data_IF_354983934946
#
_entry.id   IF_354983934946
#
_cell.length_a   1.000
_cell.length_b   1.000
_cell.length_c   1.000
_cell.angle_alpha   90.00
_cell.angle_beta   90.00
_cell.angle_gamma   90.00
#
_symmetry.space_group_name_H-M   'P 1'
#
loop_
_entity.id
_entity.type
_entity.pdbx_description
1 polymer ?
#
# COMPACT_ATOMS: atom_id res chain seq x y z
N UNK A 1 12.88 -51.93 -9.81
CA UNK A 1 11.20 -50.69 -9.45
C UNK A 1 11.71 -49.73 -8.89
N UNK A 2 11.45 -49.00 -9.88
CA UNK A 2 11.31 -47.07 -9.47
C UNK A 2 9.89 -46.98 -8.69
N UNK A 3 10.81 -46.08 -7.80
CA UNK A 3 9.51 -45.42 -6.94
C UNK A 3 9.05 -44.10 -7.80
N UNK A 4 8.09 -43.94 -8.06
CA UNK A 4 7.40 -42.77 -8.59
C UNK A 4 7.22 -41.94 -7.90
N UNK A 5 8.11 -40.65 -7.94
CA UNK A 5 8.31 -39.53 -7.17
C UNK A 5 7.19 -38.73 -8.03
N UNK A 6 6.03 -38.43 -7.62
CA UNK A 6 4.90 -37.66 -7.88
C UNK A 6 5.59 -36.01 -8.34
N UNK A 7 5.25 -35.68 -9.19
CA UNK A 7 6.26 -34.14 -9.60
C UNK A 7 4.62 -33.62 -9.18
N UNK A 8 4.50 -32.54 -8.15
CA UNK A 8 3.72 -31.44 -7.79
C UNK A 8 4.33 -30.31 -8.54
N UNK A 9 4.15 -30.27 -9.97
CA UNK A 9 4.65 -28.82 -10.76
C UNK A 9 3.17 -28.23 -11.76
N UNK A 10 2.40 -28.45 -10.90
CA UNK A 10 0.98 -28.13 -11.80
C UNK A 10 0.25 -26.82 -10.59
N UNK A 11 0.62 -25.95 -9.76
CA UNK A 11 -0.09 -25.32 -9.39
C UNK A 11 0.59 -23.64 -9.30
N UNK A 12 1.25 -23.21 -10.00
CA UNK A 12 1.82 -21.86 -10.09
C UNK A 12 0.66 -21.46 -8.95
N UNK A 13 1.29 -20.85 -8.05
CA UNK A 13 0.47 -20.74 -6.62
C UNK A 13 0.93 -18.65 -7.52
N UNK A 14 1.67 -18.20 -7.92
CA UNK A 14 2.22 -17.09 -8.26
C UNK A 14 0.81 -16.32 -9.24
N UNK A 15 0.89 -17.25 -10.45
CA UNK A 15 -0.08 -17.01 -11.37
C UNK A 15 -1.85 -16.52 -10.57
N UNK A 16 -2.16 -17.64 -10.01
CA UNK A 16 -3.12 -17.30 -9.34
C UNK A 16 -3.33 -15.73 -8.31
N UNK A 17 -2.85 -15.68 -7.38
CA UNK A 17 -2.28 -15.13 -6.28
C UNK A 17 -2.39 -13.49 -6.71
N UNK A 18 -1.37 -13.46 -7.89
CA UNK A 18 -1.26 -12.62 -9.11
C UNK A 18 -2.71 -11.77 -9.82
N UNK A 19 -3.36 -12.70 -9.88
CA UNK A 19 -4.50 -13.21 -10.72
C UNK A 19 -5.70 -12.45 -9.50
N UNK A 20 -5.99 -12.76 -8.78
CA UNK A 20 -6.79 -12.00 -7.47
C UNK A 20 -6.26 -10.83 -6.74
N UNK A 21 -5.14 -10.38 -7.00
CA UNK A 21 -4.14 -9.26 -6.30
C UNK A 21 -4.96 -7.91 -7.71
N UNK A 22 -4.85 -8.69 -9.00
CA UNK A 22 -5.04 -7.84 -9.76
C UNK A 22 -6.34 -7.44 -10.23
N UNK A 23 -7.54 -8.68 -9.39
CA UNK A 23 -8.82 -7.84 -9.33
C UNK A 23 -8.96 -7.54 -8.04
N UNK A 24 -8.45 -7.06 -7.38
CA UNK A 24 -8.66 -6.27 -6.05
C UNK A 24 -8.38 -4.93 -6.53
N UNK A 25 -7.64 -4.48 -7.70
CA UNK A 25 -7.28 -3.02 -8.11
C UNK A 25 -8.59 -2.39 -8.48
N UNK A 26 -9.59 -2.90 -8.65
CA UNK A 26 -10.82 -2.83 -9.69
C UNK A 26 -12.28 -1.89 -7.90
N UNK A 27 -12.08 -2.41 -7.01
CA UNK A 27 -12.72 -1.41 -6.07
C UNK A 27 -11.98 -0.14 -5.14
N UNK A 28 -12.64 0.64 -6.22
CA UNK A 28 -12.44 2.38 -6.01
C UNK A 28 -10.88 2.87 -5.91
N UNK A 29 -10.03 2.92 -7.16
CA UNK A 29 -9.27 3.16 -7.63
C UNK A 29 -9.71 4.63 -8.18
N UNK A 30 -10.13 5.36 -7.80
CA UNK A 30 -10.48 7.11 -8.13
C UNK A 30 -9.40 7.41 -8.17
N UNK A 31 -8.51 7.61 -9.46
CA UNK A 31 -7.04 7.85 -9.55
C UNK A 31 -6.81 9.07 -8.34
N UNK A 32 -5.72 8.83 -7.64
CA UNK A 32 -5.83 10.40 -6.40
C UNK A 32 -5.45 11.37 -7.47
N UNK A 33 -4.79 11.62 -8.43
CA UNK A 33 -4.92 13.04 -8.87
C UNK A 33 -5.64 13.41 -9.22
N UNK A 34 -7.04 12.63 -10.03
CA UNK A 34 -8.49 13.15 -10.21
C UNK A 34 -9.01 13.65 -9.13
N UNK A 35 -8.91 13.47 -7.67
CA UNK A 35 -9.52 13.42 -6.82
C UNK A 35 -9.50 15.01 -6.14
N UNK A 36 -7.66 14.80 -6.59
CA UNK A 36 -7.03 16.39 -5.88
C UNK A 36 -7.22 17.10 -7.05
N UNK A 37 -7.16 17.39 -7.86
CA UNK A 37 -8.02 18.35 -9.18
C UNK A 37 -9.24 18.68 -9.17
N UNK A 38 -10.01 17.37 -8.99
CA UNK A 38 -11.09 18.09 -8.69
C UNK A 38 -11.66 19.34 -7.22
N UNK A 39 -10.44 18.42 -6.35
CA UNK A 39 -10.68 19.25 -4.88
C UNK A 39 -10.16 20.79 -5.20
N UNK A 40 -9.06 20.47 -5.87
CA UNK A 40 -8.41 22.42 -6.50
C UNK A 40 -9.69 22.85 -7.46
N UNK A 41 -9.81 22.95 -8.16
CA UNK A 41 -10.52 23.41 -8.90
C UNK A 41 -12.68 23.61 -8.86
N UNK A 42 -12.49 23.01 -8.02
CA UNK A 42 -13.93 23.46 -6.71
C UNK A 42 -13.63 23.84 -5.48
N UNK A 43 -12.32 24.10 -5.31
CA UNK A 43 -12.00 24.92 -4.07
C UNK A 43 -12.64 24.15 -2.73
N UNK A 44 -12.84 23.16 -2.56
CA UNK A 44 -13.19 22.20 -2.05
C UNK A 44 -12.33 21.74 -0.62
N UNK A 45 -12.40 22.63 0.27
CA UNK A 45 -11.35 22.04 1.46
C UNK A 45 -11.59 21.05 2.28
N UNK A 46 -12.73 20.38 2.19
CA UNK A 46 -12.41 19.52 2.92
C UNK A 46 -11.96 18.18 1.97
N UNK A 47 -12.51 18.32 1.04
CA UNK A 47 -11.70 17.00 0.05
C UNK A 47 -10.54 17.32 -0.57
N UNK A 48 -9.96 18.75 -0.62
CA UNK A 48 -8.49 18.92 0.05
C UNK A 48 -7.82 17.96 0.54
N UNK A 49 -8.23 18.60 2.06
CA UNK A 49 -7.80 17.90 3.03
C UNK A 49 -8.05 16.43 2.88
N UNK A 50 -8.72 15.31 2.53
CA UNK A 50 -9.10 14.67 2.71
C UNK A 50 -7.99 13.77 1.55
N UNK A 51 -8.23 14.37 0.60
CA UNK A 51 -6.66 14.08 -0.12
C UNK A 51 -5.44 14.02 0.30
N UNK A 52 -5.02 15.17 1.08
CA UNK A 52 -3.71 15.23 1.48
C UNK A 52 -3.77 14.20 2.70
N UNK A 53 -5.08 13.65 3.39
CA UNK A 53 -4.71 12.52 4.51
C UNK A 53 -4.43 11.18 3.81
N UNK A 54 -5.29 11.06 2.63
CA UNK A 54 -5.19 9.61 1.61
C UNK A 54 -3.86 9.66 1.27
N UNK A 55 -2.80 10.59 0.73
CA UNK A 55 -1.50 10.55 0.43
C UNK A 55 -0.50 10.45 1.76
N UNK A 56 -0.98 11.04 2.53
CA UNK A 56 0.12 11.17 4.26
C UNK A 56 0.22 8.98 4.22
N UNK A 57 -1.23 8.79 4.35
CA UNK A 57 -1.31 6.92 4.29
C UNK A 57 -0.49 6.41 3.77
N UNK A 58 -0.88 6.91 2.31
CA UNK A 58 0.15 6.09 0.84
C UNK A 58 2.21 6.20 1.78
N UNK A 59 2.06 7.51 2.10
CA UNK A 59 3.74 7.68 2.27
C UNK A 59 4.21 6.98 3.53
N UNK A 60 3.64 6.63 4.44
CA UNK A 60 3.04 5.72 5.77
C UNK A 60 3.47 4.51 5.43
N UNK A 61 2.99 4.24 4.34
CA UNK A 61 3.15 2.58 3.84
C UNK A 61 4.42 2.80 2.88
N UNK A 62 5.24 3.44 2.27
CA UNK A 62 6.18 3.37 1.47
C UNK A 62 7.57 3.80 2.93
N UNK A 63 7.35 4.28 3.72
CA UNK A 63 8.07 4.25 4.78
C UNK A 63 8.43 3.62 5.51
N UNK A 64 6.98 2.44 6.12
CA UNK A 64 7.01 1.23 6.65
C UNK A 64 7.75 0.25 5.98
N UNK A 65 7.84 0.02 4.79
CA UNK A 65 8.12 -0.99 3.74
C UNK A 65 9.56 -0.80 3.71
N UNK A 66 10.52 0.75 3.75
CA UNK A 66 11.53 0.83 3.67
C UNK A 66 12.27 0.48 4.67
N UNK A 67 10.97 0.78 6.38
CA UNK A 67 12.30 0.78 7.02
C UNK A 67 12.00 -1.37 7.42
N UNK A 68 11.10 -1.71 7.26
CA UNK A 68 11.52 -3.13 6.92
C UNK A 68 12.35 -3.91 6.23
N UNK A 69 12.85 -3.07 5.22
CA UNK A 69 13.78 -3.35 4.11
C UNK A 69 15.32 -3.25 4.59
N UNK A 70 15.44 -2.44 5.87
CA UNK A 70 16.48 -2.15 6.50
C UNK A 70 17.14 -3.40 7.37
N UNK A 71 15.83 -4.70 7.65
CA UNK A 71 16.31 -5.89 8.51
C UNK A 71 16.93 -6.37 8.42
N UNK A 72 18.26 -7.24 8.28
CA UNK A 72 19.08 -7.77 7.79
C UNK A 72 18.07 -9.71 7.51
N UNK A 73 17.80 -9.98 6.74
CA UNK A 73 16.99 -11.65 6.34
C UNK A 73 18.37 -12.46 7.32
N UNK A 74 18.12 -13.38 8.32
CA UNK A 74 18.94 -14.14 8.63
C UNK A 74 19.05 -15.34 7.69
N UNK A 75 20.10 -16.31 7.90
CA UNK A 75 19.99 -17.54 6.94
C UNK A 75 19.84 -18.98 7.83
N UNK A 76 19.34 -18.08 9.41
CA UNK A 76 19.02 -19.25 10.12
C UNK A 76 17.26 -19.80 9.92
N UNK A 77 16.64 -18.25 8.88
CA UNK A 77 15.58 -18.32 9.30
C UNK A 77 15.26 -18.07 7.42
N UNK A 78 15.21 -19.79 6.73
CA UNK A 78 14.90 -19.13 5.26
C UNK A 78 13.71 -18.26 4.93
N UNK A 79 13.89 -17.23 4.00
CA UNK A 79 12.65 -16.61 3.34
C UNK A 79 11.66 -17.78 2.55
N UNK A 80 10.59 -17.55 3.06
CA UNK A 80 9.37 -18.43 2.07
C UNK A 80 8.38 -17.35 1.49
N UNK A 81 8.27 -17.97 -0.06
CA UNK A 81 7.25 -16.95 -0.48
C UNK A 81 5.86 -16.78 0.40
N UNK A 82 5.34 -18.03 0.81
CA UNK A 82 3.74 -17.81 1.84
C UNK A 82 4.29 -16.37 2.92
N UNK A 83 5.61 -17.01 3.62
CA UNK A 83 5.66 -15.52 4.03
C UNK A 83 5.43 -14.47 3.79
N UNK A 84 5.96 -14.18 2.29
CA UNK A 84 6.00 -12.87 2.40
C UNK A 84 4.76 -12.29 1.73
N UNK A 85 3.85 -13.26 0.68
CA UNK A 85 2.68 -12.73 1.25
C UNK A 85 1.95 -12.14 2.02
N UNK A 86 1.93 -13.36 3.32
CA UNK A 86 1.35 -12.58 4.36
C UNK A 86 2.25 -11.65 5.28
N UNK A 87 3.22 -11.01 5.09
CA UNK A 87 4.08 -10.10 5.38
C UNK A 87 3.55 -9.02 4.72
N UNK A 88 2.95 -9.04 3.43
CA UNK A 88 2.45 -7.98 2.39
C UNK A 88 1.16 -7.83 2.42
N UNK A 89 0.19 -8.73 3.36
CA UNK A 89 -1.29 -8.13 3.55
C UNK A 89 -1.15 -7.63 5.07
N UNK A 90 0.29 -7.76 5.84
CA UNK A 90 0.00 -7.45 7.07
C UNK A 90 0.39 -6.05 7.24
N UNK A 91 1.56 -5.64 6.71
CA UNK A 91 1.78 -4.07 6.35
C UNK A 91 0.83 -3.51 5.37
N UNK A 92 -0.08 -3.82 4.59
CA UNK A 92 -1.27 -2.85 4.18
C UNK A 92 -2.46 -2.85 5.36
N UNK A 93 -2.63 -3.94 5.89
CA UNK A 93 -3.26 -3.61 7.25
C UNK A 93 -2.83 -2.81 8.54
N UNK A 94 -1.53 -2.92 8.78
CA UNK A 94 -1.11 -2.03 9.43
C UNK A 94 -0.81 -0.50 9.31
N UNK A 95 -0.79 -0.31 7.52
CA UNK A 95 -0.34 1.19 7.44
C UNK A 95 -1.91 1.38 7.58
N UNK A 96 -2.70 0.49 6.88
CA UNK A 96 -4.32 1.15 6.74
C UNK A 96 -4.90 1.29 8.27
N UNK A 97 -4.25 0.83 9.30
CA UNK A 97 -5.17 1.37 10.48
C UNK A 97 -3.95 2.54 11.06
N UNK A 98 -3.05 2.43 10.70
CA UNK A 98 -1.81 3.69 11.58
C UNK A 98 -2.55 4.90 10.53
N UNK A 99 -3.01 4.66 9.57
CA UNK A 99 -3.49 5.94 8.51
C UNK A 99 -4.11 6.72 9.51
N UNK A 100 -5.45 6.30 9.89
CA UNK A 100 -6.60 6.30 11.12
C UNK A 100 -6.21 7.13 12.01
N UNK A 101 -4.90 6.69 12.83
CA UNK A 101 -4.85 7.10 14.30
C UNK A 101 -3.34 7.98 14.12
N UNK A 102 -2.11 7.80 13.18
CA UNK A 102 -1.17 8.09 13.25
C UNK A 102 -1.14 9.69 12.23
N UNK A 103 -1.11 10.75 13.01
CA UNK A 103 -0.89 11.92 12.46
C UNK A 103 0.36 12.48 12.18
N UNK A 104 0.94 12.20 10.90
CA UNK A 104 2.89 12.93 10.87
C UNK A 104 2.63 14.54 10.79
N UNK A 105 1.45 15.00 10.85
CA UNK A 105 1.26 16.76 9.98
C UNK A 105 1.35 16.81 9.30
N UNK A 106 2.13 15.96 8.37
CA UNK A 106 2.16 16.27 6.77
C UNK A 106 0.76 16.48 6.07
N UNK A 107 0.33 15.82 6.68
CA UNK A 107 -1.03 15.90 5.63
C UNK A 107 -1.81 17.68 5.84
N UNK A 108 -1.12 17.76 7.33
CA UNK A 108 -1.64 19.56 7.67
C UNK A 108 -0.75 20.20 6.85
N UNK A 109 0.89 20.08 6.95
CA UNK A 109 1.33 21.32 6.11
C UNK A 109 0.96 21.15 4.63
N UNK A 110 0.81 20.32 3.99
CA UNK A 110 0.63 20.06 2.64
C UNK A 110 -0.73 20.83 2.41
N UNK A 111 -1.61 20.38 3.25
CA UNK A 111 -3.00 21.22 3.06
C UNK A 111 -2.50 22.35 2.72
N UNK A 112 -1.91 23.40 4.15
CA UNK A 112 -1.69 24.74 3.83
C UNK A 112 -1.22 25.35 3.06
N UNK A 113 0.48 24.72 2.37
CA UNK A 113 0.74 24.94 1.00
C UNK A 113 -0.36 24.82 -0.21
N UNK A 114 -1.16 24.21 -0.37
CA UNK A 114 -1.75 23.62 -1.21
C UNK A 114 -2.77 25.23 -1.13
N UNK A 115 -3.46 25.20 -0.18
CA UNK A 115 -4.55 26.53 0.17
C UNK A 115 -3.47 27.82 -0.20
N UNK A 116 -2.40 28.10 0.45
CA UNK A 116 -2.01 28.92 0.31
C UNK A 116 -1.58 29.49 -1.66
N UNK A 117 -1.75 28.88 -2.57
CA UNK A 117 -1.06 28.20 -3.64
C UNK A 117 -2.47 28.54 -4.62
N UNK A 118 -3.73 28.08 -3.67
CA UNK A 118 -5.18 28.32 -4.56
C UNK A 118 -6.34 29.94 -3.64
N UNK A 119 -5.00 30.71 -3.01
CA UNK A 119 -5.69 31.97 -2.68
C UNK A 119 -5.17 33.04 -3.32
#
# INVERSE_FOLDING_TARGET
MGAVIVDIKGIDNRSTFETVRGQRTDISDDNFETKLQRAVENKDQQKLKEACREFEGMLLGIMYKQMRATVFKSDLIPSDYGREIFEEMLDEEITKEASKGVNLGLADELYRQLERNLT
#
